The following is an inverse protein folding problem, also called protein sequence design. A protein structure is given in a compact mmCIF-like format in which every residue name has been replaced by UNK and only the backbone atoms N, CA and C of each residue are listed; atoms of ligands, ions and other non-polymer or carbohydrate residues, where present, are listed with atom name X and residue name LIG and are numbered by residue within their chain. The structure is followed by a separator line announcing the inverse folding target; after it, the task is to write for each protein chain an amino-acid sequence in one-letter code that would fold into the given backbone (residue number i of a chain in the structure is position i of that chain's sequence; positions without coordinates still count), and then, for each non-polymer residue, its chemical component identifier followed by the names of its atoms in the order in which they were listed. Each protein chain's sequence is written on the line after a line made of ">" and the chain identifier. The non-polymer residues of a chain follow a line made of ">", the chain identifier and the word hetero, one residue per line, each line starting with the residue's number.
data_IF_209995359182
#
_entry.id   IF_209995359182
#
_cell.length_a   1.000
_cell.length_b   1.000
_cell.length_c   1.000
_cell.angle_alpha   90.00
_cell.angle_beta   90.00
_cell.angle_gamma   90.00
#
_symmetry.space_group_name_H-M   'P 1'
#
loop_
_entity.id
_entity.type
_entity.pdbx_description
1 polymer ?
#
# COMPACT_ATOMS: atom_id res chain seq x y z
N UNK A 1 11.62 13.02 16.40
CA UNK A 1 10.45 12.01 15.74
C UNK A 1 10.88 11.02 15.26
N UNK A 2 10.05 9.73 15.44
CA UNK A 2 10.85 8.59 15.04
C UNK A 2 10.04 8.28 14.04
N UNK A 3 10.96 7.54 12.80
CA UNK A 3 10.37 7.34 11.37
C UNK A 3 9.23 6.23 11.21
N UNK A 4 8.19 5.87 11.23
CA UNK A 4 7.52 5.21 11.13
C UNK A 4 7.50 4.39 9.95
N UNK A 5 7.91 5.07 8.56
CA UNK A 5 7.95 4.35 7.63
C UNK A 5 9.11 4.19 7.37
N UNK A 6 9.52 2.95 6.06
CA UNK A 6 10.83 2.75 5.10
C UNK A 6 11.30 3.95 4.14
N UNK A 7 12.41 3.89 3.55
CA UNK A 7 12.50 4.89 2.23
C UNK A 7 13.21 5.93 2.77
N UNK A 8 14.17 6.13 4.03
CA UNK A 8 14.37 6.93 4.28
C UNK A 8 16.00 7.13 3.74
N UNK A 9 16.64 6.96 2.82
CA UNK A 9 17.53 7.45 2.18
C UNK A 9 18.47 8.61 2.60
N UNK A 10 17.51 9.75 2.60
CA UNK A 10 17.94 10.83 2.69
C UNK A 10 18.94 10.71 4.19
N UNK A 11 18.50 10.34 5.19
CA UNK A 11 18.66 10.22 6.66
C UNK A 11 19.94 9.10 6.57
N UNK A 12 19.81 8.18 5.70
CA UNK A 12 21.18 7.17 5.73
C UNK A 12 22.31 7.16 4.95
N UNK A 13 22.03 8.45 4.15
CA UNK A 13 22.92 9.29 3.56
C UNK A 13 23.67 10.08 3.81
N UNK A 14 22.96 10.87 5.47
CA UNK A 14 23.49 12.03 6.38
C UNK A 14 24.26 11.42 7.01
N UNK A 15 23.73 10.25 7.32
CA UNK A 15 24.69 8.94 8.48
C UNK A 15 26.02 8.48 7.97
N UNK A 16 25.97 8.00 6.62
CA UNK A 16 27.12 6.99 6.38
C UNK A 16 27.67 7.95 5.19
N UNK A 17 27.63 8.86 4.34
CA UNK A 17 28.00 9.16 3.27
C UNK A 17 27.81 8.44 1.87
N UNK A 18 27.30 8.01 2.12
CA UNK A 18 26.41 7.07 0.85
C UNK A 18 25.53 6.37 0.42
N UNK A 19 25.09 6.03 -0.19
CA UNK A 19 23.78 5.35 -0.31
C UNK A 19 23.68 3.74 0.11
N UNK A 20 22.37 3.34 0.64
CA UNK A 20 22.41 2.11 0.88
C UNK A 20 21.59 1.12 -0.08
N UNK A 21 21.95 0.28 -0.46
CA UNK A 21 21.19 -0.81 -0.75
C UNK A 21 19.89 -1.06 0.00
N UNK A 22 18.56 -0.27 -0.67
CA UNK A 22 17.40 0.12 0.06
C UNK A 22 16.32 -0.96 -0.06
N UNK A 23 16.32 -1.79 0.73
CA UNK A 23 14.74 -2.85 1.05
C UNK A 23 14.07 -2.55 1.68
N UNK A 24 13.98 -1.48 2.39
CA UNK A 24 12.48 -1.12 3.29
C UNK A 24 11.67 0.00 2.32
N UNK A 25 11.84 0.31 1.21
CA UNK A 25 10.63 1.00 0.78
C UNK A 25 10.02 -0.67 -0.36
N UNK A 26 8.44 -0.40 -0.53
CA UNK A 26 8.18 -2.19 -1.73
C UNK A 26 7.44 -0.89 -2.87
N UNK A 27 8.45 -0.57 -3.78
CA UNK A 27 8.21 0.07 -5.11
C UNK A 27 8.90 -0.48 -6.02
N UNK A 28 8.34 -0.41 -6.99
CA UNK A 28 8.85 -1.21 -8.34
C UNK A 28 10.52 -1.58 -8.69
N UNK A 29 10.90 -2.47 -8.22
CA UNK A 29 12.67 -2.55 -8.56
C UNK A 29 13.17 -1.77 -9.95
N UNK A 30 12.66 -1.85 -11.23
CA UNK A 30 12.78 -0.74 -12.43
C UNK A 30 12.45 0.41 -12.85
N UNK A 31 12.47 1.32 -11.23
CA UNK A 31 12.54 2.53 -11.37
C UNK A 31 11.11 3.39 -12.43
N UNK A 32 11.23 3.90 -12.47
CA UNK A 32 9.94 5.27 -12.89
C UNK A 32 9.88 4.88 -14.27
N UNK A 33 8.86 4.18 -15.01
CA UNK A 33 8.76 3.93 -16.40
C UNK A 33 9.10 5.35 -17.64
N UNK A 34 9.87 4.98 -17.98
CA UNK A 34 10.42 5.96 -19.94
C UNK A 34 9.76 7.04 -20.08
N UNK A 35 8.19 6.25 -20.16
CA UNK A 35 6.78 7.48 -20.82
C UNK A 35 6.29 8.29 -20.04
N UNK A 36 6.38 7.45 -18.59
CA UNK A 36 6.27 8.64 -17.34
C UNK A 36 7.30 9.70 -16.87
N UNK A 37 7.95 9.47 -17.19
CA UNK A 37 9.28 10.38 -16.80
C UNK A 37 9.40 11.74 -18.37
N UNK A 38 9.11 10.90 -19.32
CA UNK A 38 8.80 12.20 -20.42
C UNK A 38 7.68 13.03 -20.25
N UNK A 39 6.65 12.35 -20.06
CA UNK A 39 5.30 12.90 -19.02
C UNK A 39 5.81 14.37 -18.61
N UNK A 40 6.08 13.85 -17.67
CA UNK A 40 6.38 14.66 -16.49
C UNK A 40 7.50 16.24 -16.53
N UNK A 41 8.76 15.43 -17.17
CA UNK A 41 9.16 16.66 -18.30
C UNK A 41 8.62 17.40 -19.27
N UNK A 42 7.69 17.18 -20.64
CA UNK A 42 6.70 17.48 -20.93
C UNK A 42 5.86 18.68 -20.37
N UNK A 43 5.54 17.87 -19.23
CA UNK A 43 4.81 19.36 -18.34
C UNK A 43 5.19 20.09 -17.73
N UNK A 44 6.11 20.35 -17.52
CA UNK A 44 6.96 21.42 -16.37
C UNK A 44 6.82 22.76 -16.81
N UNK A 45 6.95 22.93 -18.40
CA UNK A 45 6.68 24.14 -19.23
C UNK A 45 5.07 24.84 -18.43
N UNK A 46 4.00 23.87 -17.47
CA UNK A 46 2.67 24.08 -17.29
C UNK A 46 2.49 24.13 -15.88
N UNK A 47 3.57 24.14 -15.31
CA UNK A 47 4.22 24.13 -13.79
C UNK A 47 3.70 25.69 -13.26
N UNK A 48 3.26 26.75 -14.61
CA UNK A 48 3.18 28.11 -13.67
C UNK A 48 1.57 28.09 -13.60
N UNK A 49 0.57 27.23 -13.98
CA UNK A 49 -0.86 26.99 -13.87
C UNK A 49 -1.20 26.42 -12.75
N UNK A 50 -2.29 26.60 -12.22
CA UNK A 50 -3.04 25.62 -11.41
C UNK A 50 -3.54 24.02 -12.18
N UNK A 51 -3.17 23.31 -11.58
CA UNK A 51 -3.72 21.99 -11.93
C UNK A 51 -5.42 22.06 -12.16
N UNK A 52 -5.59 21.07 -12.41
CA UNK A 52 -7.27 20.52 -12.89
C UNK A 52 -7.59 20.31 -11.43
N UNK A 53 -8.47 20.49 -11.17
CA UNK A 53 -8.86 20.53 -9.34
C UNK A 53 -10.08 19.52 -9.19
N UNK A 54 -10.70 19.24 -10.47
CA UNK A 54 -11.09 17.39 -10.64
C UNK A 54 -10.41 16.42 -11.46
N UNK A 55 -9.02 16.54 -11.72
CA UNK A 55 -8.37 16.20 -12.63
C UNK A 55 -9.12 15.38 -13.81
N UNK A 56 -9.87 15.77 -14.70
CA UNK A 56 -11.38 15.34 -15.45
C UNK A 56 -10.34 14.20 -16.39
N UNK A 57 -9.54 14.83 -16.92
CA UNK A 57 -8.61 13.87 -18.17
C UNK A 57 -8.10 12.18 -17.47
N UNK A 58 -7.36 12.65 -16.27
CA UNK A 58 -7.17 11.20 -15.56
C UNK A 58 -7.99 10.22 -15.00
N UNK A 59 -9.23 11.12 -14.46
CA UNK A 59 -10.45 10.35 -14.07
C UNK A 59 -11.26 9.28 -15.28
N UNK A 60 -11.06 10.19 -16.11
CA UNK A 60 -11.81 9.80 -17.61
C UNK A 60 -11.10 8.31 -18.36
N UNK A 61 -9.42 8.16 -17.86
CA UNK A 61 -8.73 7.75 -18.57
C UNK A 61 -8.84 6.31 -17.20
N UNK A 62 -8.65 6.58 -15.99
CA UNK A 62 -9.14 5.81 -15.25
C UNK A 62 -10.42 4.78 -15.23
N UNK A 63 -11.57 5.86 -15.36
CA UNK A 63 -12.76 5.33 -15.29
C UNK A 63 -12.40 4.08 -16.59
N UNK A 64 -12.03 4.07 -17.70
CA UNK A 64 -11.65 3.14 -18.74
C UNK A 64 -11.04 2.07 -18.05
N UNK A 65 -10.11 2.78 -17.17
CA UNK A 65 -8.63 1.30 -17.28
C UNK A 65 -9.44 0.23 -16.16
N UNK A 66 -10.54 0.93 -14.83
CA UNK A 66 -11.26 0.38 -13.60
C UNK A 66 -12.62 -0.43 -14.54
N UNK A 67 -12.80 0.27 -15.70
CA UNK A 67 -14.82 -0.06 -16.05
C UNK A 67 -15.55 0.40 -15.04
N UNK A 68 -15.47 1.59 -14.57
CA UNK A 68 -16.39 2.00 -13.58
C UNK A 68 -16.53 3.64 -14.59
N UNK A 69 -17.72 4.10 -13.60
CA UNK A 69 -17.99 5.66 -13.68
C UNK A 69 -16.99 6.37 -13.14
N UNK A 70 -16.85 7.66 -14.27
CA UNK A 70 -15.41 8.84 -13.43
C UNK A 70 -16.64 9.37 -12.21
N UNK A 71 -17.64 9.37 -12.11
CA UNK A 71 -18.13 9.66 -10.94
C UNK A 71 -17.78 8.93 -9.26
N UNK A 72 -17.87 7.81 -9.96
CA UNK A 72 -16.83 6.72 -8.99
C UNK A 72 -15.94 6.66 -8.37
N UNK A 73 -14.88 7.91 -8.98
CA UNK A 73 -13.26 8.22 -9.00
C UNK A 73 -12.71 8.93 -8.26
N UNK A 74 -11.98 9.17 -6.86
CA UNK A 74 -11.60 11.12 -6.77
C UNK A 74 -9.90 10.30 -6.44
N UNK A 75 -9.53 11.59 -7.53
CA UNK A 75 -8.25 11.26 -7.00
C UNK A 75 -7.22 11.78 -6.08
N UNK A 76 -6.10 11.39 -5.24
CA UNK A 76 -5.65 12.32 -3.90
C UNK A 76 -3.84 12.74 -4.00
N UNK A 77 -3.38 13.11 -3.18
CA UNK A 77 -2.13 13.08 -3.02
C UNK A 77 -1.54 11.81 -2.80
N UNK A 78 -1.63 10.37 -3.01
CA UNK A 78 -1.42 9.44 -2.74
C UNK A 78 -2.39 8.66 -2.31
N UNK A 79 -2.55 7.67 -1.46
CA UNK A 79 -3.38 6.88 -1.18
C UNK A 79 -3.73 7.63 0.44
N UNK A 80 -2.42 7.85 0.97
CA UNK A 80 -2.34 8.65 2.41
C UNK A 80 -3.25 9.82 2.43
N UNK A 81 -3.29 10.55 1.97
CA UNK A 81 -3.93 11.60 1.54
C UNK A 81 -6.20 11.61 1.27
N UNK A 82 -6.01 10.24 0.75
CA UNK A 82 -7.41 9.82 0.71
C UNK A 82 -7.72 9.06 1.54
N UNK A 83 -6.79 8.66 2.53
CA UNK A 83 -7.44 7.84 4.11
C UNK A 83 -7.66 8.97 5.30
N UNK A 84 -6.83 10.59 4.73
CA UNK A 84 -7.25 11.13 6.25
C UNK A 84 -8.30 11.78 5.46
N UNK A 85 -8.43 12.07 4.42
CA UNK A 85 -10.08 12.82 3.53
C UNK A 85 -11.07 12.12 3.68
N UNK A 86 -10.86 10.42 4.05
CA UNK A 86 -12.00 9.63 4.27
C UNK A 86 -12.21 9.78 6.26
N UNK A 87 -11.05 9.72 6.35
CA UNK A 87 -11.49 9.99 8.20
C UNK A 87 -12.29 11.35 8.29
N UNK A 88 -11.87 12.08 8.04
CA UNK A 88 -12.58 13.55 7.76
C UNK A 88 -13.97 13.85 7.31
N UNK A 89 -14.29 13.03 6.96
CA UNK A 89 -15.39 12.97 5.61
C UNK A 89 -16.31 11.88 6.67
N UNK A 90 -15.93 10.50 6.85
CA UNK A 90 -16.81 9.94 7.71
C UNK A 90 -16.70 10.10 9.28
N UNK A 91 -16.03 10.74 9.96
CA UNK A 91 -15.80 11.21 11.59
C UNK A 91 -16.66 9.65 12.44
N UNK A 92 -15.59 8.59 12.26
CA UNK A 92 -16.29 7.17 12.47
C UNK A 92 -16.06 7.90 14.28
N UNK A 93 -16.78 7.12 14.96
CA UNK A 93 -17.08 7.11 16.44
C UNK A 93 -16.06 5.83 16.52
N UNK A 94 -16.13 4.88 16.33
CA UNK A 94 -15.24 3.49 16.31
C UNK A 94 -14.90 2.46 14.98
N UNK A 95 -13.33 2.41 14.79
CA UNK A 95 -13.39 1.81 13.40
C UNK A 95 -12.36 0.40 13.83
N UNK A 96 -12.86 -0.53 13.21
CA UNK A 96 -11.99 -2.02 13.15
C UNK A 96 -11.04 -2.09 12.44
N UNK A 97 -9.43 -3.01 12.87
CA UNK A 97 -8.25 -2.79 12.22
C UNK A 97 -7.65 -3.95 12.35
N UNK A 98 -7.36 -5.14 11.25
CA UNK A 98 -6.64 -6.48 11.53
C UNK A 98 -5.36 -5.38 12.03
N UNK A 99 -4.87 -6.42 12.92
CA UNK A 99 -3.05 -5.81 13.56
C UNK A 99 -2.45 -7.32 13.64
N UNK A 100 -1.08 -7.38 12.90
CA UNK A 100 -0.57 -6.03 12.25
C UNK A 100 -0.81 -6.13 10.48
N UNK A 101 -1.22 -4.11 10.69
CA UNK A 101 -1.56 -3.32 9.11
C UNK A 101 -1.32 -2.05 8.85
N UNK A 102 -1.09 -1.44 7.94
CA UNK A 102 -1.07 -0.54 7.77
C UNK A 102 -0.37 0.92 8.80
N UNK A 103 0.08 1.37 9.17
CA UNK A 103 -0.12 2.52 10.42
C UNK A 103 -0.83 3.33 9.96
N UNK A 104 -0.84 3.93 8.56
CA UNK A 104 -1.47 5.30 7.96
C UNK A 104 -2.79 5.08 8.52
N UNK A 105 -3.76 4.12 8.44
CA UNK A 105 -4.95 4.03 9.16
C UNK A 105 -5.70 4.57 10.40
N UNK A 106 -4.57 4.10 10.94
CA UNK A 106 -5.06 4.23 12.63
C UNK A 106 -4.47 5.92 13.09
N UNK A 107 -3.98 6.44 12.07
CA UNK A 107 -2.77 8.01 12.62
C UNK A 107 -4.27 8.75 12.12
N UNK A 108 -4.80 8.38 10.39
CA UNK A 108 -5.85 9.30 10.44
C UNK A 108 -6.99 8.92 11.17
N UNK A 109 -7.28 7.90 11.63
CA UNK A 109 -8.71 7.70 12.22
C UNK A 109 -8.58 8.54 13.58
N UNK A 110 -7.25 8.70 14.17
CA UNK A 110 -6.73 9.37 15.71
C UNK A 110 -6.89 10.83 15.58
N UNK A 111 -6.60 11.18 14.35
CA UNK A 111 -6.97 12.70 13.98
C UNK A 111 -8.50 13.27 14.50
N UNK A 112 -9.47 12.50 14.10
CA UNK A 112 -11.08 12.25 14.28
C UNK A 112 -11.57 12.30 15.72
N UNK A 113 -10.36 12.14 16.27
CA UNK A 113 -10.60 10.95 17.53
C UNK A 113 -12.26 9.97 17.46
N UNK A 114 -11.38 8.96 17.13
CA UNK A 114 -11.81 7.37 16.34
C UNK A 114 -11.09 6.57 17.21
N UNK A 115 -12.33 5.72 18.30
CA UNK A 115 -12.21 4.86 18.90
C UNK A 115 -11.40 3.91 17.84
N UNK A 116 -10.21 3.47 18.18
CA UNK A 116 -9.39 2.34 17.34
C UNK A 116 -8.83 0.92 17.81
N UNK A 117 -10.27 0.03 17.70
CA UNK A 117 -9.77 -1.25 17.92
C UNK A 117 -9.20 -2.19 17.18
N UNK A 118 -8.45 -2.99 17.43
CA UNK A 118 -7.56 -4.06 17.03
C UNK A 118 -7.76 -5.27 17.20
N UNK A 119 -7.91 -6.00 15.62
CA UNK A 119 -7.84 -7.84 15.98
C UNK A 119 -6.67 -8.03 15.66
N UNK A 120 -6.10 -8.86 17.04
CA UNK A 120 -4.92 -9.38 16.55
C UNK A 120 -4.73 -10.35 15.40
N UNK A 121 -4.24 -10.46 14.43
CA UNK A 121 -3.77 -11.71 13.68
C UNK A 121 -2.62 -12.57 14.23
N UNK A 122 -3.07 -13.78 14.15
CA UNK A 122 -2.28 -14.80 14.71
C UNK A 122 -0.94 -15.37 13.88
N UNK A 123 0.03 -15.68 14.39
CA UNK A 123 1.54 -16.13 13.83
C UNK A 123 1.13 -17.45 13.21
N UNK A 124 0.45 -18.20 13.74
CA UNK A 124 0.40 -19.52 14.12
C UNK A 124 -0.50 -19.65 12.35
N UNK A 125 -1.19 -18.89 11.83
CA UNK A 125 -1.76 -18.65 10.32
C UNK A 125 -1.40 -17.84 9.78
N UNK A 126 -0.09 -17.30 9.70
CA UNK A 126 0.42 -16.21 8.75
C UNK A 126 0.05 -15.33 8.88
N UNK A 127 -0.72 -14.69 9.99
CA UNK A 127 -1.62 -13.68 10.12
C UNK A 127 -2.53 -13.55 9.15
N UNK A 128 -3.20 -14.43 8.37
CA UNK A 128 -4.31 -13.99 7.38
C UNK A 128 -5.27 -13.98 8.59
N UNK A 129 -6.57 -13.38 7.53
CA UNK A 129 -7.67 -12.42 7.72
C UNK A 129 -8.53 -13.77 8.11
N UNK A 130 -9.36 -14.21 9.43
CA UNK A 130 -10.32 -15.08 9.56
C UNK A 130 -11.95 -14.59 10.04
N UNK A 131 -12.64 -15.58 10.08
CA UNK A 131 -14.08 -15.22 10.48
C UNK A 131 -13.98 -14.69 11.67
N UNK A 132 -13.27 -15.38 12.98
CA UNK A 132 -13.30 -14.15 13.80
C UNK A 132 -12.68 -12.55 13.55
N UNK A 133 -12.45 -12.14 12.50
CA UNK A 133 -12.29 -10.57 12.30
C UNK A 133 -13.86 -10.16 11.89
N UNK A 134 -14.51 -10.88 10.91
CA UNK A 134 -15.78 -10.75 10.83
C UNK A 134 -16.66 -10.66 12.02
N UNK A 135 -16.77 -11.40 12.70
CA UNK A 135 -17.18 -11.81 13.95
C UNK A 135 -17.14 -10.43 15.21
N UNK A 136 -15.76 -9.96 15.11
CA UNK A 136 -15.54 -8.66 15.96
C UNK A 136 -16.24 -7.43 15.34
N UNK A 137 -17.11 -7.15 13.99
CA UNK A 137 -17.76 -6.06 13.56
C UNK A 137 -18.96 -6.42 14.41
N UNK A 138 -19.66 -5.18 14.95
CA UNK A 138 -20.55 -5.31 15.81
C UNK A 138 -21.49 -3.73 15.18
N UNK A 139 -22.51 -3.77 15.76
CA UNK A 139 -23.39 -2.50 15.56
C UNK A 139 -23.09 -1.15 16.32
N UNK A 140 -21.64 -1.06 16.92
CA UNK A 140 -21.06 0.05 17.02
C UNK A 140 -19.79 0.39 15.96
N UNK A 141 -19.71 -0.32 15.22
CA UNK A 141 -18.43 -0.18 14.56
C UNK A 141 -18.75 0.73 12.86
N UNK A 142 -18.20 1.80 12.71
CA UNK A 142 -18.12 2.67 11.83
C UNK A 142 -17.47 2.35 10.45
N UNK A 143 -16.37 1.89 10.70
CA UNK A 143 -15.64 1.48 9.53
C UNK A 143 -14.47 0.44 10.31
N UNK A 144 -14.43 -0.18 8.73
CA UNK A 144 -13.31 -1.25 9.02
C UNK A 144 -12.52 -1.32 7.83
N UNK A 145 -11.33 -1.32 8.00
CA UNK A 145 -10.03 -1.26 7.33
C UNK A 145 -9.56 -2.79 7.09
N UNK A 146 -9.30 -2.48 5.40
CA UNK A 146 -8.43 -4.81 5.04
C UNK A 146 -7.59 -4.23 4.32
N UNK A 147 -6.42 -4.47 4.36
CA UNK A 147 -5.41 -4.22 2.94
C UNK A 147 -4.90 -5.37 2.88
N UNK A 148 -5.12 -4.81 1.15
CA UNK A 148 -4.93 -6.22 0.10
C UNK A 148 -3.95 -6.29 -0.99
N UNK A 149 -2.64 -7.05 -0.99
CA UNK A 149 -2.00 -7.56 0.02
C UNK A 149 -2.01 -7.27 1.42
N UNK A 150 -2.10 -7.37 2.49
CA UNK A 150 -1.66 -6.75 3.96
C UNK A 150 -0.26 -6.51 3.98
N UNK A 151 0.19 -4.92 4.32
CA UNK A 151 1.36 -4.64 5.11
C UNK A 151 1.05 -4.63 6.29
N UNK A 152 2.19 -5.15 7.40
CA UNK A 152 3.24 -5.91 6.73
C UNK A 152 3.58 -7.50 5.93
N UNK A 153 2.55 -8.18 5.95
CA UNK A 153 2.20 -9.66 6.26
C UNK A 153 2.69 -10.08 4.87
N UNK A 154 2.01 -9.35 3.90
CA UNK A 154 1.95 -9.63 2.39
C UNK A 154 0.73 -10.89 2.09
N UNK A 155 -0.20 -11.09 3.47
CA UNK A 155 -1.33 -11.68 3.05
C UNK A 155 -2.22 -11.32 2.49
N UNK A 156 -2.94 -12.18 1.52
CA UNK A 156 -4.17 -11.75 0.79
C UNK A 156 -5.69 -12.44 1.56
N UNK A 157 -6.27 -11.61 1.69
CA UNK A 157 -7.54 -12.16 1.98
C UNK A 157 -8.57 -12.60 0.60
N UNK A 158 -9.05 -13.82 0.66
CA UNK A 158 -9.83 -14.30 -0.10
C UNK A 158 -11.02 -13.48 -0.42
N UNK A 159 -11.54 -13.81 -1.87
CA UNK A 159 -12.69 -12.40 -2.17
C UNK A 159 -13.67 -13.49 -1.61
N UNK A 160 -13.91 -14.92 -1.40
CA UNK A 160 -15.17 -14.96 -0.57
C UNK A 160 -15.43 -14.40 0.99
N UNK A 161 -13.82 -14.05 1.50
CA UNK A 161 -14.07 -13.23 3.19
C UNK A 161 -14.03 -12.10 2.70
N UNK A 162 -13.66 -11.37 1.35
CA UNK A 162 -14.24 -10.06 1.57
C UNK A 162 -15.24 -10.02 1.54
N UNK A 163 -15.72 -10.23 0.96
CA UNK A 163 -17.69 -10.57 0.46
C UNK A 163 -18.12 -10.85 1.95
N UNK A 164 -17.99 -11.64 3.12
CA UNK A 164 -18.04 -11.75 4.66
C UNK A 164 -18.06 -10.52 4.92
N UNK A 165 -17.00 -10.13 4.83
CA UNK A 165 -16.74 -8.33 5.35
C UNK A 165 -17.50 -7.39 5.08
N UNK A 166 -18.15 -7.24 4.12
CA UNK A 166 -18.67 -6.53 3.21
C UNK A 166 -20.09 -6.58 3.68
N UNK A 167 -21.08 -7.87 3.90
CA UNK A 167 -22.00 -8.17 4.28
C UNK A 167 -22.02 -7.81 5.70
N UNK A 168 -21.30 -8.06 6.24
CA UNK A 168 -21.13 -7.59 8.45
C UNK A 168 -21.41 -6.28 7.77
N UNK A 169 -20.21 -5.65 7.37
CA UNK A 169 -20.28 -4.26 7.48
C UNK A 169 -22.01 -3.73 6.94
N UNK A 170 -22.41 -4.01 5.78
CA UNK A 170 -23.48 -3.71 5.56
C UNK A 170 -24.79 -4.19 6.56
N UNK A 171 -24.53 -4.70 7.21
CA UNK A 171 -25.72 -5.53 7.98
C UNK A 171 -25.70 -4.22 9.36
N UNK A 172 -24.30 -4.07 9.83
CA UNK A 172 -24.03 -2.89 10.79
C UNK A 172 -24.11 -1.46 10.41
N UNK A 173 -24.08 -1.01 9.42
CA UNK A 173 -24.33 0.68 8.52
C UNK A 173 -22.48 1.07 8.58
N UNK A 174 -21.93 -0.24 8.74
CA UNK A 174 -20.16 0.42 8.58
C UNK A 174 -19.47 0.04 7.26
N UNK A 175 -18.64 1.34 6.82
CA UNK A 175 -18.21 1.28 5.91
C UNK A 175 -16.68 0.30 5.65
N UNK A 176 -16.31 -0.31 4.26
CA UNK A 176 -15.34 -1.08 4.30
C UNK A 176 -14.49 -0.48 3.16
N UNK A 177 -13.32 -0.52 3.94
CA UNK A 177 -12.51 0.13 3.16
C UNK A 177 -11.12 -0.67 2.77
N UNK A 178 -10.99 -0.75 1.54
CA UNK A 178 -10.11 -1.97 0.74
C UNK A 178 -9.16 -1.52 0.34
N UNK A 179 -7.87 -1.41 0.75
CA UNK A 179 -6.80 -0.92 0.27
C UNK A 179 -6.13 -2.03 -0.35
N UNK A 180 -6.00 -1.98 -1.88
CA UNK A 180 -5.36 -2.57 -2.72
C UNK A 180 -3.69 -1.87 -3.32
N UNK A 181 -3.60 -0.75 -2.85
CA UNK A 181 -2.34 -0.33 -3.50
C UNK A 181 -1.05 -1.13 -3.88
N UNK A 182 -0.85 -2.65 -3.42
CA UNK A 182 -0.18 -3.17 -3.74
C UNK A 182 -0.46 -4.24 -4.39
N UNK A 183 -2.37 -4.33 -4.77
CA UNK A 183 -2.75 -5.84 -5.59
C UNK A 183 -1.78 -5.80 -6.93
N UNK A 184 -1.82 -4.74 -7.57
CA UNK A 184 -1.70 -4.55 -8.82
C UNK A 184 -0.17 -5.40 -9.67
N UNK A 185 0.67 -5.68 -8.17
CA UNK A 185 1.74 -6.17 -8.14
C UNK A 185 1.46 -8.11 -8.36
N UNK A 186 0.23 -8.46 -8.33
CA UNK A 186 -0.13 -9.85 -8.58
C UNK A 186 -0.71 -10.15 -9.68
N UNK A 187 -0.41 -11.31 -10.28
CA UNK A 187 -0.87 -11.70 -11.50
C UNK A 187 -2.51 -11.96 -11.53
N UNK A 188 -2.85 -12.38 -9.92
CA UNK A 188 -4.45 -12.84 -9.99
C UNK A 188 -5.32 -11.59 -9.55
N UNK A 189 -4.56 -10.29 -10.01
CA UNK A 189 -5.06 -9.12 -9.27
C UNK A 189 -6.77 -8.99 -9.53
N UNK A 190 -6.97 -9.42 -11.10
CA UNK A 190 -8.03 -8.99 -11.42
C UNK A 190 -9.34 -10.08 -10.76
N UNK A 191 -8.66 -11.36 -9.98
CA UNK A 191 -9.70 -12.45 -9.35
C UNK A 191 -9.90 -12.12 -7.72
N UNK A 192 -8.79 -11.18 -7.15
CA UNK A 192 -8.64 -10.91 -6.14
C UNK A 192 -9.24 -9.18 -5.44
N UNK A 193 -9.39 -8.66 -6.68
CA UNK A 193 -9.72 -7.14 -6.41
C UNK A 193 -11.43 -6.97 -5.94
N UNK A 194 -11.59 -6.08 -5.04
CA UNK A 194 -12.92 -6.01 -4.56
C UNK A 194 -13.78 -5.31 -5.44
N UNK A 195 -13.34 -4.79 -6.15
CA UNK A 195 -13.81 -4.00 -7.52
C UNK A 195 -15.28 -5.01 -8.44
N UNK A 196 -15.22 -6.20 -8.32
CA UNK A 196 -16.06 -6.74 -8.97
C UNK A 196 -17.65 -6.47 -8.45
N UNK A 197 -17.53 -6.24 -6.65
CA UNK A 197 -19.03 -6.00 -6.10
C UNK A 197 -18.62 -4.18 -6.17
N UNK A 198 -18.24 -3.65 -6.35
CA UNK A 198 -17.79 -1.91 -6.39
C UNK A 198 -19.81 -1.39 -6.84
N UNK A 199 -20.37 -1.72 -7.35
CA UNK A 199 -21.33 -1.13 -8.16
C UNK A 199 -22.79 -1.77 -7.29
N UNK A 200 -22.78 -2.70 -7.19
CA UNK A 200 -23.92 -2.89 -5.73
C UNK A 200 -23.42 -2.12 -4.30
N UNK A 201 -22.06 -2.05 -4.04
CA UNK A 201 -21.40 -1.72 -2.65
C UNK A 201 -21.56 -0.30 -2.68
N UNK A 202 -22.72 0.51 -1.80
CA UNK A 202 -22.52 2.12 -1.82
C UNK A 202 -21.59 2.01 -0.39
N UNK A 203 -21.33 1.31 0.72
CA UNK A 203 -20.68 1.20 1.58
C UNK A 203 -18.95 0.76 1.49
N UNK A 204 -18.71 0.15 0.57
CA UNK A 204 -17.23 0.19 0.03
C UNK A 204 -16.33 1.46 -0.94
N UNK A 205 -15.27 1.12 -0.18
CA UNK A 205 -14.01 2.30 -0.64
C UNK A 205 -12.78 1.38 -0.82
N UNK A 206 -12.27 1.50 -2.19
CA UNK A 206 -11.57 0.81 -2.58
C UNK A 206 -10.47 2.03 -2.86
N UNK A 207 -9.09 1.91 -2.01
CA UNK A 207 -7.95 2.98 -2.64
C UNK A 207 -7.12 2.29 -3.33
N UNK A 208 -6.47 2.89 -4.37
CA UNK A 208 -5.31 2.49 -5.17
C UNK A 208 -3.82 3.51 -5.29
N UNK A 209 -3.28 3.47 -5.92
CA UNK A 209 -2.06 3.94 -6.01
C UNK A 209 -0.99 3.44 -6.99
N UNK A 210 -0.59 4.66 -7.81
CA UNK A 210 0.71 4.81 -8.70
C UNK A 210 2.13 4.61 -8.23
N UNK A 211 2.08 4.74 -6.57
CA UNK A 211 3.22 4.84 -6.29
C UNK A 211 4.25 3.74 -5.62
N UNK A 212 3.56 2.82 -6.40
CA UNK A 212 4.38 1.31 -5.74
C UNK A 212 4.35 0.48 -6.93
N UNK A 213 3.69 0.03 -7.73
CA UNK A 213 3.48 -0.32 -9.38
C UNK A 213 4.65 0.64 -9.95
N UNK A 214 4.36 1.46 -10.30
CA UNK A 214 4.94 2.33 -11.10
C UNK A 214 6.15 3.01 -10.75
N UNK A 215 6.34 3.14 -9.57
CA UNK A 215 7.79 3.52 -8.94
C UNK A 215 7.25 5.10 -8.65
N UNK A 216 6.20 5.14 -8.21
CA UNK A 216 5.92 6.82 -8.79
C UNK A 216 6.21 7.13 -7.28
N UNK A 217 6.41 7.08 -6.21
CA UNK A 217 6.69 7.46 -4.75
C UNK A 217 6.64 8.82 -4.72
N UNK A 218 7.74 9.56 -5.36
CA UNK A 218 7.93 11.21 -5.09
C UNK A 218 6.73 11.71 -5.96
N UNK A 219 6.20 11.24 -6.94
CA UNK A 219 5.49 11.96 -7.26
C UNK A 219 3.61 12.42 -6.90
N UNK A 220 3.74 11.32 -6.36
CA UNK A 220 2.35 11.57 -4.98
C UNK A 220 1.20 11.38 -5.92
N UNK A 221 0.81 10.08 -6.39
CA UNK A 221 -0.64 10.16 -6.98
C UNK A 221 -0.81 8.59 -6.72
N UNK A 222 -2.90 9.20 -6.30
CA UNK A 222 -3.47 7.71 -5.84
C UNK A 222 -4.78 7.87 -6.39
N UNK A 223 -6.17 7.05 -5.83
CA UNK A 223 -7.39 7.33 -6.47
C UNK A 223 -8.26 6.25 -5.50
N UNK A 224 -9.40 6.50 -4.73
CA UNK A 224 -10.11 5.97 -4.57
C UNK A 224 -11.24 5.52 -5.94
N UNK A 225 -12.02 4.45 -5.28
CA UNK A 225 -13.29 4.33 -5.92
C UNK A 225 -14.19 3.50 -5.28
N UNK A 226 -15.61 4.27 -5.46
CA UNK A 226 -16.77 3.82 -4.08
C UNK A 226 -18.01 4.36 -5.24
N UNK A 227 -18.99 3.48 -5.25
CA UNK A 227 -20.35 3.57 -5.86
C UNK A 227 -20.94 4.79 -4.96
N UNK A 228 -20.78 5.17 -4.18
CA UNK A 228 -21.35 5.92 -3.27
C UNK A 228 -20.80 7.58 -3.68
N UNK A 229 -21.49 8.39 -4.65
CA UNK A 229 -20.88 9.74 -4.89
C UNK A 229 -21.30 10.85 -3.88
N UNK A 230 -22.34 10.42 -3.21
CA UNK A 230 -22.16 11.64 -2.06
C UNK A 230 -20.82 11.38 -1.18
N UNK A 231 -20.64 10.57 -0.92
CA UNK A 231 -19.27 9.86 0.20
C UNK A 231 -18.00 10.56 -0.80
N UNK A 232 -18.03 10.57 -1.71
CA UNK A 232 -16.76 10.94 -2.61
C UNK A 232 -16.66 12.51 -2.64
N UNK A 233 -17.97 13.26 -3.02
CA UNK A 233 -17.97 14.84 -2.86
C UNK A 233 -17.68 15.07 -0.98
N UNK A 234 -18.00 14.40 -0.01
CA UNK A 234 -17.68 14.44 1.40
C UNK A 234 -16.16 14.50 1.62
N UNK A 235 -15.75 13.64 0.78
CA UNK A 235 -13.94 13.53 0.73
C UNK A 235 -13.00 14.35 0.40
N UNK A 236 -14.14 15.02 -0.73
CA UNK A 236 -13.30 16.13 -1.54
C UNK A 236 -13.47 17.23 -1.01
N UNK A 237 -14.45 17.46 -0.11
CA UNK A 237 -14.50 18.38 0.35
C UNK A 237 -13.66 18.77 1.80
N UNK A 238 -13.23 17.32 2.09
CA UNK A 238 -12.53 17.36 3.38
C UNK A 238 -10.91 17.44 3.41
N UNK A 239 -10.86 17.87 1.73
CA UNK A 239 -9.51 18.00 1.58
C UNK A 239 -9.00 19.44 0.66
N UNK A 240 -7.87 19.80 0.29
CA UNK A 240 -7.70 20.92 -0.25
C UNK A 240 -7.98 20.85 -1.67
N UNK A 241 -8.57 22.19 -2.43
CA UNK A 241 -8.48 21.80 -3.94
C UNK A 241 -6.97 22.19 -4.30
N UNK A 242 -6.75 21.63 -5.59
CA UNK A 242 -5.92 21.40 -6.26
C UNK A 242 -4.77 20.16 -5.72
N UNK A 243 -5.38 19.05 -4.93
CA UNK A 243 -4.02 17.92 -4.31
C UNK A 243 -3.35 17.91 -5.21
N UNK A 244 -3.83 17.47 -6.48
CA UNK A 244 -3.25 16.57 -7.34
C UNK A 244 -1.90 17.66 -8.00
N UNK A 245 -1.03 17.34 -8.18
CA UNK A 245 -0.73 18.84 -9.14
C UNK A 245 -0.50 18.41 -10.63
N UNK A 246 0.08 18.88 -11.62
CA UNK A 246 -0.56 19.29 -12.83
C UNK A 246 0.63 18.02 -13.33
N UNK A 247 1.96 17.82 -13.05
CA UNK A 247 2.84 16.70 -13.06
C UNK A 247 2.22 15.62 -12.25
N UNK A 248 1.74 15.63 -11.45
CA UNK A 248 1.58 13.74 -10.81
C UNK A 248 0.45 13.92 -11.96
N UNK A 249 -0.70 14.63 -12.43
CA UNK A 249 -2.22 13.99 -13.40
C UNK A 249 -1.37 13.54 -14.63
N UNK A 250 -0.16 14.50 -14.99
CA UNK A 250 0.34 14.10 -16.50
C UNK A 250 1.03 12.60 -16.85
N UNK A 251 1.61 12.53 -14.97
CA UNK A 251 2.26 11.20 -14.88
C UNK A 251 1.40 10.31 -15.13
N UNK A 252 0.01 10.06 -14.21
CA UNK A 252 -0.77 8.72 -14.20
C UNK A 252 -1.47 8.86 -15.29
N UNK A 253 -1.70 9.81 -16.22
CA UNK A 253 -2.10 9.26 -17.69
C UNK A 253 -1.05 8.48 -18.37
N UNK A 254 0.16 8.83 -18.36
CA UNK A 254 1.29 8.20 -19.08
C UNK A 254 1.40 6.71 -18.40
N UNK A 255 1.48 6.26 -17.51
CA UNK A 255 1.57 5.38 -16.44
C UNK A 255 0.39 4.35 -16.82
N UNK A 256 -1.14 5.18 -17.06
CA UNK A 256 -1.76 4.26 -17.91
C UNK A 256 -1.60 3.30 -19.45
N UNK A 257 -0.60 4.28 -19.71
CA UNK A 257 -0.22 3.11 -21.21
C UNK A 257 1.14 2.14 -20.77
N UNK A 258 1.81 2.38 -19.51
CA UNK A 258 2.63 1.70 -19.51
C UNK A 258 2.45 0.33 -19.24
N UNK A 259 1.31 -0.72 -19.36
CA UNK A 259 0.83 -1.98 -19.83
C UNK A 259 2.65 -3.12 -19.65
N UNK A 260 3.01 -2.56 -20.17
CA UNK A 260 4.29 -3.71 -20.82
C UNK A 260 5.20 -3.15 -19.68
N UNK A 261 5.75 -2.40 -19.11
CA UNK A 261 6.14 -2.22 -17.97
C UNK A 261 5.55 -2.90 -16.51
N UNK A 262 3.97 -2.56 -16.78
CA UNK A 262 3.81 -3.30 -15.31
C UNK A 262 3.62 -4.98 -15.37
N UNK A 263 3.53 -5.22 -16.38
CA UNK A 263 3.42 -6.70 -16.67
C UNK A 263 5.27 -7.41 -16.86
N UNK A 264 5.89 -6.42 -17.05
CA UNK A 264 7.49 -6.67 -16.62
C UNK A 264 7.74 -6.87 -15.41
N UNK A 265 7.20 -5.60 -14.60
CA UNK A 265 7.46 -5.91 -12.74
C UNK A 265 6.48 -7.16 -11.95
N UNK A 266 5.63 -7.24 -12.39
CA UNK A 266 4.72 -8.49 -12.46
C UNK A 266 5.32 -9.70 -12.53
N UNK A 267 6.13 -10.20 -13.96
CA UNK A 267 6.96 -11.01 -14.03
C UNK A 267 8.24 -11.31 -13.50
N UNK A 268 8.86 -10.29 -12.99
CA UNK A 268 9.88 -9.83 -11.81
C UNK A 268 9.85 -10.35 -10.49
N UNK A 269 8.70 -9.81 -10.29
CA UNK A 269 8.37 -9.98 -8.28
C UNK A 269 7.55 -11.19 -8.60
N UNK A 270 6.73 -11.74 -9.46
CA UNK A 270 6.62 -13.69 -9.36
C UNK A 270 8.01 -14.82 -9.51
N UNK A 271 9.12 -13.98 -10.22
CA UNK A 271 10.05 -15.20 -10.38
C UNK A 271 11.12 -14.61 -9.09
N UNK A 272 11.06 -13.44 -8.68
CA UNK A 272 12.18 -13.19 -7.50
C UNK A 272 11.34 -13.55 -6.04
N UNK A 273 10.48 -13.04 -5.81
CA UNK A 273 9.62 -13.39 -4.76
C UNK A 273 10.25 -14.84 -3.94
N UNK A 274 9.52 -15.93 -4.64
CA UNK A 274 9.92 -17.39 -4.16
C UNK A 274 11.36 -17.40 -4.05
N UNK A 275 12.40 -17.09 -4.52
CA UNK A 275 13.48 -17.53 -4.39
C UNK A 275 14.09 -16.53 -3.36
N UNK A 276 13.60 -15.37 -3.11
CA UNK A 276 14.38 -13.85 -2.18
C UNK A 276 14.06 -14.78 -0.57
N UNK A 277 12.22 -15.82 -0.89
CA UNK A 277 11.73 -15.99 0.61
C UNK A 277 13.12 -17.89 0.62
N UNK A 278 13.26 -18.23 -0.04
CA UNK A 278 14.25 -19.68 -0.21
C UNK A 278 15.26 -19.20 0.22
N UNK A 279 15.83 -17.94 -0.05
CA UNK A 279 17.35 -17.46 0.53
C UNK A 279 17.18 -16.95 1.74
N UNK A 280 16.86 -16.79 2.65
CA UNK A 280 15.89 -16.04 3.60
C UNK A 280 15.85 -16.82 4.45
N UNK A 281 15.04 -18.43 4.11
CA UNK A 281 14.88 -19.51 5.06
C UNK A 281 15.94 -20.52 4.67
N UNK A 282 17.06 -20.31 4.27
CA UNK A 282 18.19 -21.03 4.25
C UNK A 282 19.34 -20.72 4.95
N UNK A 283 19.20 -19.22 4.97
CA UNK A 283 19.72 -18.43 6.41
C UNK A 283 19.24 -18.87 7.90
N UNK A 284 18.03 -19.83 7.97
CA UNK A 284 17.81 -19.97 9.27
C UNK A 284 16.76 -19.36 9.82
N UNK A 285 15.83 -18.39 8.94
CA UNK A 285 15.03 -17.26 9.39
C UNK A 285 13.85 -17.84 9.08
N UNK A 286 12.36 -17.44 9.97
CA UNK A 286 10.94 -17.97 9.57
C UNK A 286 10.66 -16.59 8.14
N UNK A 287 9.98 -17.13 7.32
CA UNK A 287 9.60 -16.25 6.53
C UNK A 287 8.03 -16.25 6.57
N UNK A 288 7.06 -15.49 6.65
CA UNK A 288 5.29 -15.53 6.58
C UNK A 288 5.49 -15.69 4.92
N UNK A 289 4.37 -16.87 4.42
CA UNK A 289 4.03 -17.25 3.06
C UNK A 289 2.62 -16.27 2.40
N UNK A 290 2.87 -14.40 2.19
CA UNK A 290 2.94 -13.67 1.68
C UNK A 290 2.74 -13.71 0.15
N UNK A 291 2.15 -12.88 -0.81
CA UNK A 291 1.77 -12.99 -2.46
C UNK A 291 2.55 -11.76 -2.59
N UNK A 292 2.75 -10.56 -1.93
CA UNK A 292 3.04 -8.93 -2.10
C UNK A 292 4.31 -8.90 -2.86
N UNK A 293 4.97 -7.69 -3.27
CA UNK A 293 6.19 -7.74 -3.90
C UNK A 293 7.36 -7.12 -2.30
N UNK A 294 6.97 -7.69 -1.59
CA UNK A 294 7.74 -8.10 -0.13
C UNK A 294 7.82 -8.93 1.06
N UNK A 295 8.61 -9.11 1.62
CA UNK A 295 8.31 -10.61 2.90
C UNK A 295 8.40 -9.91 3.68
N UNK A 296 7.56 -10.41 4.68
CA UNK A 296 7.57 -10.52 6.29
C UNK A 296 8.69 -11.90 7.11
N UNK A 297 9.63 -11.19 7.56
CA UNK A 297 10.84 -12.04 8.23
C UNK A 297 10.85 -11.83 9.75
N UNK A 298 11.60 -12.73 10.22
CA UNK A 298 12.00 -12.81 11.27
C UNK A 298 13.43 -13.06 11.98
N UNK A 299 14.27 -12.36 12.45
CA UNK A 299 15.25 -12.10 12.76
C UNK A 299 15.33 -11.71 14.05
N UNK A 300 17.35 -11.62 14.50
CA UNK A 300 17.52 -11.04 16.10
C UNK A 300 17.19 -9.79 15.70
N UNK A 301 17.02 -9.07 16.76
CA UNK A 301 16.35 -7.63 17.18
C UNK A 301 17.00 -7.07 17.04
N UNK A 302 18.78 -7.24 17.30
CA UNK A 302 19.39 -6.69 16.33
C UNK A 302 19.91 -6.35 15.22
N UNK A 303 19.00 -7.08 14.18
CA UNK A 303 19.94 -7.31 13.03
C UNK A 303 19.60 -6.16 12.04
N UNK A 304 18.35 -5.58 12.27
CA UNK A 304 18.24 -4.32 11.13
C UNK A 304 18.83 -2.96 11.37
N UNK A 305 19.75 -3.07 12.61
CA UNK A 305 20.84 -2.12 13.01
C UNK A 305 22.42 -2.78 12.45
N UNK A 306 22.36 -3.95 12.15
CA UNK A 306 23.22 -4.11 11.73
C UNK A 306 23.57 -4.06 10.07
N UNK A 307 22.72 -4.80 9.56
CA UNK A 307 22.72 -4.63 8.10
C UNK A 307 22.65 -3.06 8.00
N UNK A 308 21.99 -2.26 8.19
CA UNK A 308 22.34 -0.55 8.04
C UNK A 308 23.89 -0.06 8.23
N UNK A 309 24.41 -0.67 9.46
CA UNK A 309 26.30 -1.02 9.37
C UNK A 309 26.84 -1.15 8.14
N UNK A 310 26.31 -2.37 7.43
CA UNK A 310 26.98 -2.92 6.22
C UNK A 310 26.33 -2.81 4.75
N UNK A 311 25.82 -1.51 4.96
CA UNK A 311 25.21 -0.67 3.41
C UNK A 311 23.72 -1.73 3.05
N UNK A 312 23.50 -1.86 3.76
CA UNK A 312 21.46 -2.60 3.34
C UNK A 312 20.51 -2.02 4.26
N UNK A 313 19.64 -1.80 4.06
CA UNK A 313 18.51 -1.34 5.03
C UNK A 313 17.24 -2.34 4.20
N UNK A 314 16.71 -2.85 5.39
CA UNK A 314 15.13 -3.64 5.83
C UNK A 314 14.69 -2.58 6.52
N UNK A 315 13.01 -3.01 6.50
CA UNK A 315 11.88 -2.19 7.16
C UNK A 315 11.74 -3.07 8.62
N UNK A 316 12.55 -2.36 10.04
CA UNK A 316 11.75 -2.88 11.25
C UNK A 316 10.53 -2.95 11.56
N UNK A 317 9.67 -4.13 12.07
CA UNK A 317 8.25 -3.69 11.59
C UNK A 317 7.82 -3.92 13.35
N UNK A 318 9.05 -3.88 14.69
CA UNK A 318 8.34 -4.08 15.85
C UNK A 318 7.53 -2.77 16.80
N UNK A 319 7.08 -1.49 15.40
CA UNK A 319 6.25 -0.75 15.51
C UNK A 319 4.82 -0.94 15.18
N UNK A 320 4.58 -2.06 14.37
CA UNK A 320 3.36 -2.55 14.30
C UNK A 320 2.41 -3.39 15.56
N UNK A 321 1.28 -2.81 15.65
CA UNK A 321 0.80 -3.91 17.28
C UNK A 321 0.58 -4.82 16.68
N UNK A 322 1.06 -6.22 17.19
CA UNK A 322 1.30 -7.95 17.21
C UNK A 322 2.50 -8.28 16.43
N UNK A 323 3.18 -6.84 16.37
CA UNK A 323 4.92 -7.69 16.28
C UNK A 323 5.86 -7.45 17.44
N UNK A 324 7.09 -7.65 16.97
CA UNK A 324 7.93 -7.42 17.85
C UNK A 324 9.19 -6.75 17.66
N UNK A 325 10.23 -6.40 17.61
CA UNK A 325 11.57 -6.20 17.22
C UNK A 325 12.00 -6.79 16.56
N UNK A 326 12.26 -8.41 16.86
CA UNK A 326 12.42 -9.48 15.56
C UNK A 326 11.76 -9.54 14.52
N UNK A 327 10.93 -8.77 14.60
CA UNK A 327 10.06 -8.52 12.98
C UNK A 327 10.86 -7.49 11.49
N UNK A 328 11.05 -7.73 10.59
CA UNK A 328 11.47 -7.15 9.71
C UNK A 328 10.68 -7.45 7.98
N UNK A 329 10.56 -6.54 7.64
CA UNK A 329 9.93 -5.94 6.17
C UNK A 329 10.85 -6.17 4.86
N UNK A 330 11.19 -6.79 4.23
CA UNK A 330 12.59 -6.48 2.81
C UNK A 330 11.35 -6.71 1.50
N UNK A 331 11.63 -5.34 0.59
CA UNK A 331 11.25 -5.47 -0.25
C UNK A 331 11.96 -6.65 -1.01
N UNK A 332 10.89 -6.96 -2.54
CA UNK A 332 11.57 -7.69 -3.92
C UNK A 332 12.03 -6.92 -4.51
N UNK A 333 13.59 -7.47 -5.30
CA UNK A 333 13.95 -6.32 -6.05
C UNK A 333 14.71 -7.24 -6.99
N UNK A 334 15.49 -6.81 -7.84
CA UNK A 334 16.15 -7.44 -9.05
C UNK A 334 17.00 -8.61 -8.33
N UNK A 335 17.02 -9.55 -9.04
CA UNK A 335 18.05 -11.09 -8.94
C UNK A 335 19.53 -10.10 -8.24
N UNK A 336 20.02 -9.79 -8.89
CA UNK A 336 20.99 -9.07 -8.60
C UNK A 336 20.94 -8.49 -7.17
N UNK A 337 20.73 -7.30 -6.99
CA UNK A 337 20.23 -6.73 -5.76
C UNK A 337 19.18 -7.78 -4.56
N UNK A 338 18.75 -8.91 -4.90
CA UNK A 338 18.24 -10.01 -3.69
C UNK A 338 19.69 -10.94 -3.40
N UNK A 339 20.21 -11.19 -4.14
CA UNK A 339 21.79 -11.75 -3.96
C UNK A 339 22.54 -11.16 -3.13
N UNK A 340 22.66 -9.99 -3.36
CA UNK A 340 23.86 -9.04 -2.49
C UNK A 340 22.95 -9.14 -1.10
N UNK A 341 21.87 -8.52 -1.00
CA UNK A 341 21.16 -8.39 0.39
C UNK A 341 21.41 -9.94 0.90
N UNK A 342 21.05 -11.34 0.54
CA UNK A 342 21.46 -11.89 1.16
C UNK A 342 22.80 -12.69 1.12
N UNK A 343 23.56 -12.26 0.87
CA UNK A 343 25.25 -11.94 1.09
C UNK A 343 25.23 -11.60 2.21
N UNK A 344 24.81 -10.37 2.36
CA UNK A 344 25.67 -9.07 3.69
C UNK A 344 24.56 -9.48 4.83
N UNK A 345 23.10 -10.07 4.38
CA UNK A 345 22.60 -10.90 5.41
C UNK A 345 23.11 -12.12 6.12
N UNK A 346 23.94 -12.84 5.16
CA UNK A 346 24.70 -14.01 5.58
C UNK A 346 25.94 -13.55 6.56
N UNK A 347 26.43 -12.68 6.06
CA UNK A 347 27.98 -11.80 7.42
C UNK A 347 27.60 -11.80 8.40
N UNK A 348 26.06 -10.79 8.48
CA UNK A 348 25.54 -10.34 9.65
C UNK A 348 25.22 -11.18 10.81
N UNK A 349 24.95 -12.14 10.21
CA UNK A 349 24.47 -13.52 10.95
C UNK A 349 25.74 -14.57 11.18
N UNK A 350 26.28 -14.65 10.49
CA UNK A 350 27.41 -15.55 11.19
C UNK A 350 28.63 -14.96 12.61
#
# INVERSE_FOLDING_TARGET
>A
MELVHGGDWAGYRAEFGRDALDFSANVSPLGLPAGVAAAITAALPMADRYPDPLCRALRTKLATAEGVDTAQILCGNGAADLIYRLALALRPRRALLPAPTFAEYAAALETVDCDVQRFLLREENDFAVTDGFVDAIDDSTDAVFLCQPNNPTGQVTPPAMVQKLLRRCADCGAVLVVDECFLDFLAARDALTAKTVLRDAPSLIILKAFTKLYAMAGVRLGYALCSDAALLDKMRAAGQPWAVSGLAQAAGLAALEETAYADSVRTLIADQRPRLAAGLRALGLRVVDGQANYLLFRAPADFGAKLRRHGAVVRGCGNYPGLDETWYRTAVRTQKENEQLLKIMREVLA
#
